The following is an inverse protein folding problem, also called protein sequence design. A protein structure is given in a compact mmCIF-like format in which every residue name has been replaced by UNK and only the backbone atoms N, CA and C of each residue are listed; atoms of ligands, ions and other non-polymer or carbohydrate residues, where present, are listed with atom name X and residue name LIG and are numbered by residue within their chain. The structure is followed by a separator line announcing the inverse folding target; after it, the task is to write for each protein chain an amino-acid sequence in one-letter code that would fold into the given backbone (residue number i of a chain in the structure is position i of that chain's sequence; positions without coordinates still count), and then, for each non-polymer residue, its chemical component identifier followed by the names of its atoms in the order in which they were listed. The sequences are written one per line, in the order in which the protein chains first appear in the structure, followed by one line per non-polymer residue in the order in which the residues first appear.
data_IF_476434946207
#
_entry.id   IF_476434946207
#
_cell.length_a   1.000
_cell.length_b   1.000
_cell.length_c   1.000
_cell.angle_alpha   90.00
_cell.angle_beta   90.00
_cell.angle_gamma   90.00
#
_symmetry.space_group_name_H-M   'P 1'
#
loop_
_entity.id
_entity.type
_entity.pdbx_description
1 polymer ?
#
# COMPACT_ATOMS: atom_id res chain seq x y z
N UNK A 1 -6.00 6.44 3.35
CA UNK A 1 -4.45 6.43 2.91
C UNK A 1 -4.23 5.86 1.47
N UNK A 2 -3.40 6.44 0.38
CA UNK A 2 -3.52 5.72 -0.84
C UNK A 2 -2.08 5.67 -1.08
N UNK A 3 -1.64 5.44 -2.67
CA UNK A 3 -1.03 5.45 -3.41
C UNK A 3 -1.34 4.46 -4.92
N UNK A 4 -0.53 4.96 -6.03
CA UNK A 4 -0.54 3.89 -7.02
C UNK A 4 0.71 2.62 -6.94
N UNK A 5 -0.15 1.64 -7.68
CA UNK A 5 0.81 0.23 -7.50
C UNK A 5 2.14 0.58 -8.55
N UNK A 6 3.29 0.50 -7.94
CA UNK A 6 4.43 1.24 -8.94
C UNK A 6 4.77 2.54 -9.96
N UNK A 7 5.95 2.41 -10.61
CA UNK A 7 5.30 3.70 -11.55
C UNK A 7 4.50 3.79 -12.84
N UNK A 8 3.04 4.84 -12.24
CA UNK A 8 2.50 5.24 -13.62
C UNK A 8 2.94 5.80 -14.66
N UNK A 9 4.23 6.44 -14.55
CA UNK A 9 4.36 7.75 -15.57
C UNK A 9 4.34 9.34 -14.85
N UNK A 10 5.18 10.21 -14.73
CA UNK A 10 4.87 11.32 -14.77
C UNK A 10 5.25 11.28 -13.05
N UNK A 11 4.78 12.41 -12.52
CA UNK A 11 4.39 13.03 -11.27
C UNK A 11 3.08 11.97 -10.81
N UNK A 12 3.25 11.12 -9.36
CA UNK A 12 2.28 10.75 -9.03
C UNK A 12 2.26 10.84 -7.81
N UNK A 13 0.62 10.63 -7.25
CA UNK A 13 0.43 11.13 -5.70
C UNK A 13 0.51 10.28 -4.89
N UNK A 14 1.23 10.72 -3.70
CA UNK A 14 0.80 9.97 -2.27
C UNK A 14 0.06 10.60 -1.55
N UNK A 15 -1.47 10.00 -0.90
CA UNK A 15 -1.99 10.26 0.07
C UNK A 15 -1.96 10.24 1.42
N UNK A 16 -1.61 11.15 1.97
CA UNK A 16 -1.43 11.37 3.17
C UNK A 16 -2.16 12.50 4.23
N UNK A 17 -3.77 11.80 4.28
CA UNK A 17 -4.47 12.68 4.92
C UNK A 17 -4.19 12.59 6.48
N UNK A 18 -4.06 14.21 6.56
CA UNK A 18 -3.93 14.36 8.30
C UNK A 18 -5.76 14.60 8.87
N UNK A 19 -5.74 13.89 10.15
CA UNK A 19 -4.10 13.37 10.98
C UNK A 19 -4.24 11.74 10.51
N UNK A 20 -5.38 10.95 10.22
CA UNK A 20 -5.24 9.94 9.93
C UNK A 20 -4.24 8.87 9.32
N UNK A 21 -3.43 9.59 8.37
CA UNK A 21 -2.13 8.65 7.89
C UNK A 21 -0.65 9.47 8.09
N UNK A 22 -0.76 10.41 9.22
CA UNK A 22 0.37 11.09 9.32
C UNK A 22 1.16 10.28 10.21
N UNK A 23 1.25 9.07 10.46
CA UNK A 23 1.68 7.58 11.33
C UNK A 23 2.72 7.32 10.49
N UNK A 24 4.32 6.93 10.74
CA UNK A 24 5.48 6.78 9.74
C UNK A 24 5.15 5.37 9.22
N UNK A 25 4.43 4.37 10.14
CA UNK A 25 3.73 3.13 9.40
C UNK A 25 3.06 3.67 8.33
N UNK A 26 2.33 3.98 8.47
CA UNK A 26 0.98 4.44 7.30
C UNK A 26 2.36 4.86 6.01
N UNK A 27 2.71 5.91 6.56
CA UNK A 27 3.73 6.53 5.06
C UNK A 27 4.67 5.66 4.41
N UNK A 28 5.13 4.53 5.11
CA UNK A 28 6.03 3.54 4.62
C UNK A 28 5.43 2.82 4.19
N UNK A 29 4.12 2.50 4.29
CA UNK A 29 3.04 1.44 3.87
C UNK A 29 2.94 2.22 2.04
N UNK A 30 2.30 3.14 1.84
CA UNK A 30 2.19 4.47 0.80
C UNK A 30 3.10 4.11 -0.50
N UNK A 31 4.61 4.10 0.71
CA UNK A 31 5.54 4.43 -0.36
C UNK A 31 6.06 3.01 -0.60
N UNK A 32 5.51 2.00 0.24
CA UNK A 32 5.95 0.38 -0.36
C UNK A 32 4.96 -0.09 -1.84
N UNK A 33 3.54 0.93 -1.99
CA UNK A 33 2.66 0.55 -2.54
C UNK A 33 3.53 1.17 -4.07
N UNK A 34 4.14 2.61 -3.88
CA UNK A 34 4.61 3.29 -4.96
C UNK A 34 6.18 2.95 -5.70
N UNK A 35 6.41 1.20 -4.72
CA UNK A 35 7.09 0.68 -5.17
C UNK A 35 7.12 -0.39 -5.90
N UNK A 36 5.71 -0.58 -6.19
CA UNK A 36 5.28 -2.02 -6.14
C UNK A 36 4.36 -3.16 -5.58
N UNK A 37 4.62 -2.54 -4.56
CA UNK A 37 4.23 -3.89 -3.45
C UNK A 37 2.64 -4.18 -3.77
N UNK A 38 1.69 -5.02 -3.42
CA UNK A 38 0.72 -4.92 -2.81
C UNK A 38 0.31 -5.65 -1.95
N UNK A 39 -1.16 -5.50 -1.07
CA UNK A 39 -1.20 -5.95 0.24
C UNK A 39 -1.05 -7.60 0.62
N UNK A 40 -0.32 -7.76 1.55
CA UNK A 40 0.13 -9.45 1.73
C UNK A 40 -1.09 -10.28 1.76
N UNK A 41 -1.84 -10.12 2.20
CA UNK A 41 -3.16 -10.75 2.11
C UNK A 41 -3.98 -11.37 1.20
N UNK A 42 -3.04 -10.72 0.06
CA UNK A 42 -3.50 -10.81 -1.22
C UNK A 42 -2.88 -11.82 -2.42
N UNK A 43 -1.46 -11.99 -1.66
CA UNK A 43 -0.64 -12.87 -2.17
C UNK A 43 -1.23 -14.37 -2.89
N UNK A 44 -1.30 -14.95 -3.34
CA UNK A 44 -1.23 -16.38 -4.03
C UNK A 44 -1.64 -17.22 -3.48
N UNK A 45 -0.65 -17.15 -2.68
CA UNK A 45 -0.13 -18.40 -1.27
C UNK A 45 -1.14 -17.95 0.07
N UNK A 46 -1.60 -17.06 -0.09
CA UNK A 46 -2.42 -16.31 1.20
C UNK A 46 -3.41 -17.14 1.81
N UNK A 47 -4.01 -17.94 1.44
CA UNK A 47 -5.20 -19.20 1.59
C UNK A 47 -4.37 -20.33 2.48
N UNK A 48 -2.93 -20.61 2.30
CA UNK A 48 -2.56 -21.53 3.28
C UNK A 48 -2.10 -20.53 4.90
N UNK A 49 -2.24 -19.50 4.57
CA UNK A 49 -1.95 -18.64 6.01
C UNK A 49 -3.46 -18.24 6.60
N UNK A 50 -4.15 -17.26 5.83
CA UNK A 50 -5.55 -16.76 6.30
C UNK A 50 -6.30 -17.54 5.86
N UNK A 51 -7.88 -17.33 6.25
CA UNK A 51 -8.84 -17.09 5.94
C UNK A 51 -9.73 -15.86 5.77
N UNK A 52 -10.69 -15.60 4.49
CA UNK A 52 -11.39 -14.21 4.64
C UNK A 52 -13.06 -14.91 5.09
N UNK A 53 -13.26 -14.13 5.69
CA UNK A 53 -14.77 -14.18 6.59
C UNK A 53 -15.61 -13.81 5.29
#
# INVERSE_FOLDING_TARGET
CWSYLGMIGGSQTVSLQSPGCMWSGVAAHELMHALGFVHEQSRSDRDHHVSIL
#
